data_IF_891882149893
#
_entry.id   IF_891882149893
#
_cell.length_a   1.000
_cell.length_b   1.000
_cell.length_c   1.000
_cell.angle_alpha   90.00
_cell.angle_beta   90.00
_cell.angle_gamma   90.00
#
_symmetry.space_group_name_H-M   'P 1'
#
loop_
_entity.id
_entity.type
_entity.pdbx_description
1 polymer ?
#
# COMPACT_ATOMS: atom_id res chain seq x y z
N UNK A 1 28.89 28.84 -3.92
CA UNK A 1 27.94 28.15 -5.19
C UNK A 1 27.49 27.40 -4.27
N UNK A 2 26.03 27.47 -4.89
CA UNK A 2 25.20 26.45 -4.46
C UNK A 2 25.14 25.16 -4.96
N UNK A 3 24.96 23.84 -3.85
CA UNK A 3 25.03 22.41 -4.53
C UNK A 3 24.08 22.22 -5.94
N UNK A 4 24.54 21.79 -7.15
CA UNK A 4 24.01 21.88 -7.72
C UNK A 4 23.68 19.85 -8.10
N UNK A 5 23.07 19.62 -9.03
CA UNK A 5 23.06 18.30 -9.90
C UNK A 5 22.60 18.27 -10.74
N UNK A 6 23.16 17.65 -11.96
CA UNK A 6 22.72 17.87 -13.44
C UNK A 6 23.09 18.87 -13.54
N UNK A 7 23.57 19.89 -13.33
CA UNK A 7 23.28 21.47 -13.72
C UNK A 7 21.76 21.86 -13.88
N UNK A 8 21.03 21.28 -13.63
CA UNK A 8 19.49 21.48 -13.41
C UNK A 8 18.89 21.18 -12.38
N UNK A 9 19.50 20.90 -11.20
CA UNK A 9 18.92 20.98 -10.11
C UNK A 9 19.73 21.32 -8.71
N UNK A 10 18.72 22.76 -8.32
CA UNK A 10 19.50 23.21 -6.88
C UNK A 10 19.06 22.15 -5.63
N UNK A 11 20.16 21.50 -5.22
CA UNK A 11 20.04 21.02 -3.71
C UNK A 11 19.55 21.64 -2.67
N UNK A 12 18.53 21.10 -2.05
CA UNK A 12 17.57 22.15 -0.69
C UNK A 12 18.07 20.76 0.61
N UNK A 13 17.05 21.69 1.22
CA UNK A 13 16.75 20.75 2.85
C UNK A 13 16.88 19.13 2.30
N UNK A 14 17.69 18.25 3.64
CA UNK A 14 17.44 17.21 3.84
C UNK A 14 15.52 16.22 4.00
N UNK A 15 15.09 16.07 3.39
CA UNK A 15 13.29 15.40 3.87
C UNK A 15 13.36 13.76 4.00
N UNK A 16 14.34 12.66 3.96
CA UNK A 16 14.17 11.86 4.23
C UNK A 16 15.75 11.27 4.20
N UNK A 17 15.55 9.84 4.83
CA UNK A 17 16.93 8.84 4.68
C UNK A 17 16.54 7.59 4.56
N UNK A 18 16.15 7.22 3.92
CA UNK A 18 16.26 5.79 3.61
C UNK A 18 16.88 4.63 3.69
N UNK A 19 17.19 3.40 3.65
CA UNK A 19 18.41 2.16 3.96
C UNK A 19 19.67 2.50 3.17
N UNK A 20 19.15 3.15 1.74
CA UNK A 20 20.34 2.86 0.69
C UNK A 20 20.56 4.38 0.35
N UNK A 21 20.25 5.56 1.13
CA UNK A 21 20.72 6.66 0.65
C UNK A 21 19.58 7.84 1.44
N UNK A 22 20.06 9.29 1.29
CA UNK A 22 19.81 10.55 1.53
C UNK A 22 18.74 11.08 0.84
N UNK A 23 17.80 11.43 0.82
CA UNK A 23 16.52 12.16 0.16
C UNK A 23 16.64 13.50 0.75
N UNK A 24 16.92 14.84 -0.53
CA UNK A 24 16.67 16.21 -0.49
C UNK A 24 15.35 16.13 -1.25
N UNK A 25 14.77 17.69 -0.58
CA UNK A 25 14.18 18.74 -1.12
C UNK A 25 15.34 19.37 -2.72
N UNK A 26 14.73 19.53 -4.33
CA UNK A 26 15.33 20.10 -5.13
C UNK A 26 14.56 20.62 -5.44
N UNK A 27 14.88 21.65 -6.18
CA UNK A 27 14.21 22.42 -7.38
C UNK A 27 14.93 23.00 -8.51
N UNK A 28 14.22 22.35 -9.71
CA UNK A 28 14.66 22.98 -11.06
C UNK A 28 14.58 24.08 -11.60
N UNK A 29 16.16 24.85 -11.72
CA UNK A 29 16.46 26.40 -11.66
C UNK A 29 15.82 26.84 -12.90
N UNK A 30 15.45 25.87 -13.88
CA UNK A 30 14.53 26.52 -15.37
C UNK A 30 13.30 26.67 -14.75
N UNK A 31 12.37 25.76 -14.43
CA UNK A 31 10.99 25.79 -14.19
C UNK A 31 10.37 25.55 -12.68
N UNK A 32 11.51 25.89 -11.93
CA UNK A 32 11.35 26.32 -10.69
C UNK A 32 10.30 25.24 -9.81
N UNK A 33 10.20 24.42 -10.47
CA UNK A 33 9.65 22.60 -10.30
C UNK A 33 10.58 22.23 -9.13
N UNK A 34 9.54 21.57 -7.82
CA UNK A 34 10.04 21.12 -7.26
C UNK A 34 10.43 19.50 -6.99
N UNK A 35 11.28 18.81 -6.65
CA UNK A 35 11.79 17.58 -7.04
C UNK A 35 12.09 16.66 -5.71
N UNK A 36 12.21 15.76 -5.25
CA UNK A 36 13.38 14.20 -4.91
C UNK A 36 14.33 14.05 -5.59
N UNK A 37 15.26 14.47 -4.62
CA UNK A 37 16.91 13.87 -4.69
C UNK A 37 17.31 12.92 -3.95
N UNK A 38 17.41 11.95 -4.37
CA UNK A 38 18.05 10.82 -3.80
C UNK A 38 19.21 10.69 -3.88
N UNK A 39 20.18 10.61 -3.09
CA UNK A 39 21.44 10.38 -2.93
C UNK A 39 22.31 9.02 -2.07
N UNK A 40 23.03 8.55 -3.08
CA UNK A 40 23.24 7.20 -2.77
C UNK A 40 25.21 7.28 -2.76
N UNK A 41 26.08 6.91 -1.63
CA UNK A 41 27.77 6.86 -1.71
C UNK A 41 27.95 6.13 -2.64
N UNK A 42 28.74 6.48 -3.90
CA UNK A 42 29.27 4.97 -4.81
C UNK A 42 29.80 4.42 -3.89
N UNK A 43 30.99 4.23 -2.42
CA UNK A 43 31.02 3.11 -2.25
C UNK A 43 30.39 2.72 -1.02
N UNK A 44 29.49 2.56 -1.63
CA UNK A 44 28.44 1.92 -0.83
C UNK A 44 28.89 0.08 -0.45
N UNK A 45 28.58 -0.53 -0.45
CA UNK A 45 28.93 -2.19 -0.53
C UNK A 45 28.10 -2.33 -1.16
N UNK A 46 26.68 -2.08 -1.06
CA UNK A 46 25.71 -2.54 -2.15
C UNK A 46 24.79 -1.91 -2.76
N UNK A 47 25.85 -0.80 -3.89
CA UNK A 47 24.60 0.04 -4.65
C UNK A 47 23.77 -0.79 -5.33
N UNK A 48 22.45 0.46 -4.91
CA UNK A 48 21.18 0.09 -5.95
C UNK A 48 20.81 0.79 -6.51
N UNK A 49 20.93 2.28 -6.27
CA UNK A 49 20.36 3.55 -6.81
C UNK A 49 20.33 3.01 -8.47
N UNK A 50 21.22 2.68 -9.11
CA UNK A 50 21.26 2.54 -10.60
C UNK A 50 20.46 1.39 -10.78
N UNK A 51 20.19 0.15 -10.10
CA UNK A 51 19.05 -0.53 -10.51
C UNK A 51 17.92 0.12 -9.75
N UNK A 52 17.61 0.59 -9.46
CA UNK A 52 16.34 1.41 -9.01
C UNK A 52 15.61 2.31 -10.06
N UNK A 53 16.70 3.56 -10.74
CA UNK A 53 16.46 4.19 -11.61
C UNK A 53 16.13 3.48 -13.09
N UNK A 54 16.68 2.53 -13.14
CA UNK A 54 16.50 1.98 -14.41
C UNK A 54 14.88 0.84 -14.72
N UNK A 55 14.16 0.31 -13.06
CA UNK A 55 13.50 0.18 -13.02
C UNK A 55 12.19 0.85 -12.96
N UNK A 56 12.35 2.78 -12.12
CA UNK A 56 11.41 4.07 -12.57
C UNK A 56 11.25 3.92 -13.89
N UNK A 57 12.00 3.57 -14.50
CA UNK A 57 12.15 3.61 -16.46
C UNK A 57 11.11 2.32 -17.05
N UNK A 58 11.95 1.59 -16.55
CA UNK A 58 10.37 0.21 -17.21
C UNK A 58 8.73 0.64 -16.65
N UNK A 59 8.82 0.76 -15.17
CA UNK A 59 8.03 1.13 -14.45
C UNK A 59 6.92 2.61 -14.71
N UNK A 60 7.57 3.50 -15.48
CA UNK A 60 7.28 5.04 -15.63
C UNK A 60 5.90 5.02 -17.02
N UNK A 61 5.14 6.15 -16.49
CA UNK A 61 3.75 6.13 -16.72
C UNK A 61 3.05 5.21 -16.74
N UNK A 62 3.05 4.33 -15.66
CA UNK A 62 2.07 3.43 -14.47
C UNK A 62 1.41 4.46 -13.81
N UNK A 63 -0.10 4.61 -13.47
CA UNK A 63 -0.89 5.07 -12.41
C UNK A 63 0.00 4.96 -10.94
N UNK A 64 -0.04 6.17 -10.30
CA UNK A 64 1.30 6.26 -8.93
C UNK A 64 2.31 5.61 -8.86
N UNK A 65 3.13 5.72 -10.12
CA UNK A 65 4.77 5.91 -10.07
C UNK A 65 5.16 7.02 -10.47
N UNK A 66 6.28 7.39 -9.35
CA UNK A 66 6.95 8.78 -9.68
C UNK A 66 7.49 8.85 -11.21
N UNK A 67 8.06 9.89 -11.63
CA UNK A 67 8.42 10.42 -13.31
C UNK A 67 9.95 9.98 -12.24
N UNK A 68 10.77 9.79 -12.99
CA UNK A 68 12.63 9.59 -13.28
C UNK A 68 12.54 11.46 -14.18
N UNK A 69 13.06 12.24 -13.22
CA UNK A 69 13.57 13.47 -14.04
C UNK A 69 15.10 13.53 -14.08
N UNK A 70 15.84 12.83 -13.79
CA UNK A 70 17.58 12.56 -13.79
C UNK A 70 17.86 11.49 -13.11
N UNK A 71 19.01 10.92 -14.18
CA UNK A 71 19.89 10.34 -12.89
C UNK A 71 21.25 10.07 -13.61
N UNK A 72 22.45 10.21 -12.50
CA UNK A 72 23.53 10.56 -13.36
C UNK A 72 24.53 10.17 -12.00
N UNK A 73 26.16 10.58 -11.49
CA UNK A 73 27.13 10.80 -10.86
C UNK A 73 27.63 12.55 -10.30
N UNK A 74 27.91 12.33 -9.40
CA UNK A 74 28.36 14.00 -9.01
C UNK A 74 28.64 13.81 -7.99
N UNK A 75 30.21 13.80 -7.79
CA UNK A 75 31.31 13.29 -6.75
C UNK A 75 31.23 12.39 -6.39
N UNK A 76 30.88 11.98 -5.16
CA UNK A 76 30.89 10.53 -4.55
C UNK A 76 29.57 10.18 -4.42
N UNK A 77 28.41 10.76 -5.46
CA UNK A 77 27.24 10.01 -5.23
C UNK A 77 26.74 9.18 -6.49
N UNK A 78 25.90 8.61 -6.36
CA UNK A 78 25.61 8.39 -7.33
C UNK A 78 23.59 9.14 -6.98
N UNK A 79 22.97 9.82 -8.20
CA UNK A 79 21.93 10.48 -7.59
C UNK A 79 20.47 9.82 -8.85
N UNK A 80 19.50 10.32 -8.31
CA UNK A 80 18.51 10.02 -9.01
C UNK A 80 17.62 11.13 -8.36
N UNK A 81 16.68 11.88 -9.53
CA UNK A 81 16.21 13.04 -9.21
C UNK A 81 14.44 12.49 -10.26
N UNK A 82 13.32 12.52 -8.89
CA UNK A 82 11.98 12.25 -9.32
C UNK A 82 11.39 13.03 -8.82
N UNK A 83 9.78 12.89 -9.11
CA UNK A 83 9.22 13.52 -8.92
C UNK A 83 9.14 14.09 -7.40
N UNK A 84 8.44 14.89 -7.03
CA UNK A 84 8.02 14.97 -5.30
C UNK A 84 7.14 15.03 -5.29
N UNK A 85 6.73 13.59 -3.87
CA UNK A 85 5.80 13.25 -3.37
C UNK A 85 5.22 14.01 -2.00
N UNK A 86 4.04 13.54 -1.96
CA UNK A 86 3.38 14.40 -0.58
C UNK A 86 3.91 12.86 0.60
N UNK A 87 3.10 12.77 2.24
CA UNK A 87 3.77 12.11 2.83
C UNK A 87 3.41 10.78 2.88
N UNK A 88 4.19 9.75 3.24
CA UNK A 88 4.23 8.57 3.64
C UNK A 88 3.15 7.93 4.35
N UNK A 89 2.11 6.86 4.11
CA UNK A 89 0.67 6.10 4.54
C UNK A 89 1.54 6.20 6.44
N UNK A 90 2.67 5.61 6.50
CA UNK A 90 3.13 5.67 7.60
C UNK A 90 3.25 7.02 8.41
N UNK A 91 3.60 8.02 7.55
CA UNK A 91 3.24 9.26 8.41
C UNK A 91 1.74 9.42 8.71
N UNK A 92 1.32 9.47 7.36
CA UNK A 92 -0.57 9.74 7.92
C UNK A 92 -0.63 9.22 8.90
N UNK A 93 -0.55 7.51 8.76
CA UNK A 93 -0.97 6.50 9.99
C UNK A 93 -0.48 7.04 11.36
N UNK A 94 0.69 7.90 11.23
CA UNK A 94 1.15 8.30 12.71
C UNK A 94 0.58 9.43 12.82
N UNK A 95 -0.04 10.39 12.11
CA UNK A 95 -0.87 11.38 12.01
C UNK A 95 -2.34 11.47 12.83
N UNK A 96 -2.74 9.92 12.08
CA UNK A 96 -4.34 9.70 12.29
C UNK A 96 -4.49 9.16 13.87
N UNK A 97 -3.11 9.00 14.82
CA UNK A 97 -2.65 8.22 15.96
C UNK A 97 -2.63 7.06 16.23
N UNK A 98 -2.44 6.41 14.70
CA UNK A 98 -1.84 5.09 14.34
C UNK A 98 -3.23 4.17 14.25
N UNK A 99 -4.36 5.13 13.83
CA UNK A 99 -5.46 4.01 13.62
C UNK A 99 -6.35 4.91 12.25
N UNK A 100 -7.19 4.04 11.20
CA UNK A 100 -7.37 4.44 10.48
C UNK A 100 -8.46 4.08 10.62
N UNK A 101 -9.72 4.56 10.18
CA UNK A 101 -11.26 4.36 9.57
C UNK A 101 -11.01 2.89 8.10
N UNK A 102 -12.00 2.37 8.62
CA UNK A 102 -12.14 0.88 7.72
C UNK A 102 -12.89 1.39 6.08
N UNK A 103 -13.30 2.84 5.77
CA UNK A 103 -13.56 3.39 5.05
C UNK A 103 -12.17 3.94 4.29
N UNK A 104 -11.02 4.27 5.05
CA UNK A 104 -9.94 4.86 4.31
C UNK A 104 -9.11 3.74 3.66
N UNK A 105 -9.42 2.68 4.92
CA UNK A 105 -8.65 1.51 4.87
C UNK A 105 -9.02 0.61 3.34
N UNK A 106 -10.04 0.63 2.93
CA UNK A 106 -10.83 0.41 1.95
C UNK A 106 -10.48 1.41 0.41
N UNK A 107 -10.58 2.12 0.64
CA UNK A 107 -10.28 3.05 -0.39
C UNK A 107 -8.48 3.02 -0.42
N UNK A 108 -7.58 2.93 0.62
CA UNK A 108 -6.12 2.62 0.39
C UNK A 108 -5.98 0.93 -0.52
N UNK A 109 -6.51 -0.22 -0.04
CA UNK A 109 -6.52 -1.29 -0.33
C UNK A 109 -7.26 -1.21 -1.96
N UNK A 110 -7.90 -0.66 -2.58
CA UNK A 110 -8.16 -0.48 -3.86
C UNK A 110 -6.97 0.11 -4.74
N UNK A 111 -6.56 1.22 -4.01
CA UNK A 111 -5.06 1.77 -4.99
C UNK A 111 -3.80 0.53 -4.78
N UNK A 112 -3.79 0.67 -3.39
CA UNK A 112 -2.41 -0.31 -3.22
C UNK A 112 -2.32 -1.80 -4.28
N UNK A 113 -3.41 -2.19 -3.88
CA UNK A 113 -3.63 -3.81 -5.24
C UNK A 113 -3.27 -3.27 -6.38
N UNK A 114 -4.37 -2.10 -7.17
CA UNK A 114 -4.01 -1.66 -8.29
C UNK A 114 -2.02 -1.74 -8.36
N UNK A 115 -1.59 -0.75 -7.54
CA UNK A 115 0.11 -0.56 -7.50
C UNK A 115 0.66 -2.04 -8.07
N UNK A 116 0.55 -2.52 -7.22
CA UNK A 116 1.30 -4.15 -6.88
C UNK A 116 0.96 -5.21 -7.96
N UNK A 117 -0.61 -5.09 -8.67
CA UNK A 117 -1.01 -5.53 -9.77
C UNK A 117 0.04 -5.45 -11.25
N UNK A 118 0.09 -3.50 -11.08
CA UNK A 118 0.94 -2.98 -12.19
C UNK A 118 2.38 -3.58 -12.03
N UNK A 119 3.07 -3.21 -10.75
CA UNK A 119 4.34 -4.06 -11.00
C UNK A 119 5.07 -5.33 -11.13
N UNK A 120 3.69 -6.06 -10.99
CA UNK A 120 3.69 -7.67 -11.17
C UNK A 120 3.34 -7.53 -12.91
N UNK A 121 2.65 -6.98 -13.46
CA UNK A 121 2.56 -6.95 -15.06
C UNK A 121 3.65 -6.74 -15.60
N UNK A 122 3.97 -5.58 -15.11
CA UNK A 122 5.67 -5.37 -15.67
C UNK A 122 6.69 -6.47 -15.33
N UNK A 123 6.52 -7.89 -14.88
CA UNK A 123 7.15 -8.95 -14.36
C UNK A 123 8.04 -8.64 -13.07
N UNK A 124 7.97 -7.86 -12.37
CA UNK A 124 9.09 -7.75 -11.21
C UNK A 124 7.52 -7.49 -9.97
N UNK A 125 8.71 -8.10 -8.49
CA UNK A 125 7.85 -8.24 -7.64
C UNK A 125 8.35 -6.66 -6.82
N UNK A 126 7.65 -5.86 -5.63
CA UNK A 126 8.49 -5.16 -5.55
C UNK A 126 9.65 -5.62 -3.90
N UNK A 127 9.17 -6.94 -3.31
CA UNK A 127 9.51 -7.31 -2.30
C UNK A 127 10.16 -6.87 -0.46
N UNK A 128 9.18 -5.67 -0.74
CA UNK A 128 9.46 -4.13 0.49
C UNK A 128 8.05 -3.72 0.91
N UNK A 129 7.09 -3.98 0.12
CA UNK A 129 5.69 -3.96 0.65
C UNK A 129 5.50 -3.33 1.93
N UNK A 130 5.22 -2.20 2.70
CA UNK A 130 5.45 -1.38 3.75
C UNK A 130 4.57 0.05 3.53
N UNK A 131 4.12 0.52 4.46
CA UNK A 131 3.53 1.93 4.52
C UNK A 131 4.24 2.85 4.53
N UNK A 132 6.00 3.06 4.47
CA UNK A 132 7.04 3.50 4.37
C UNK A 132 7.44 3.81 2.68
N UNK A 133 6.86 2.56 1.94
CA UNK A 133 6.69 3.10 0.51
C UNK A 133 5.52 3.33 -0.40
N UNK A 134 4.70 3.78 0.79
CA UNK A 134 3.41 4.12 -0.52
C UNK A 134 3.02 5.44 0.24
N UNK A 135 3.31 6.31 -1.05
CA UNK A 135 3.20 8.09 -0.54
C UNK A 135 2.03 8.62 -1.12
N UNK A 136 1.55 9.77 -0.89
CA UNK A 136 0.40 10.48 -1.47
C UNK A 136 0.99 11.57 -2.54
N UNK A 137 0.26 11.36 -3.43
CA UNK A 137 0.77 13.08 -4.20
C UNK A 137 0.65 13.95 -3.89
N UNK A 138 1.07 14.96 -5.02
CA UNK A 138 0.78 16.23 -3.96
C UNK A 138 -0.40 17.39 -5.26
N UNK A 139 -0.88 18.50 -4.93
CA UNK A 139 -1.94 19.18 -5.38
C UNK A 139 -2.86 18.49 -6.07
N UNK A 140 -3.17 18.26 -7.39
CA UNK A 140 -4.63 17.28 -7.83
C UNK A 140 -4.08 16.17 -7.84
N UNK A 141 -3.25 15.46 -7.71
CA UNK A 141 -2.69 14.15 -7.30
C UNK A 141 -2.91 13.84 -5.93
N UNK A 142 -3.42 14.82 -4.70
CA UNK A 142 -3.27 14.00 -3.48
C UNK A 142 -3.79 13.56 -2.88
N UNK A 143 -5.04 12.62 -3.55
CA UNK A 143 -5.74 11.72 -3.24
C UNK A 143 -4.85 9.83 -3.95
N UNK A 144 -4.22 10.44 -4.72
CA UNK A 144 -3.70 9.76 -5.41
C UNK A 144 -2.69 8.39 -4.36
N UNK A 145 -2.06 7.36 -4.12
CA UNK A 145 -1.56 6.48 -3.67
C UNK A 145 -0.18 6.35 -4.57
N UNK A 146 0.96 6.68 -4.55
CA UNK A 146 2.13 6.14 -5.02
C UNK A 146 2.95 5.09 -4.78
N UNK A 147 3.66 4.24 -5.15
CA UNK A 147 4.36 3.28 -5.08
C UNK A 147 6.16 3.90 -4.90
N UNK A 148 6.83 3.73 -4.46
CA UNK A 148 8.38 3.99 -4.21
C UNK A 148 9.41 3.01 -3.90
N UNK A 149 10.16 3.30 -3.66
CA UNK A 149 11.67 2.30 -3.92
C UNK A 149 11.78 0.87 -3.98
N UNK A 150 11.96 0.48 -5.66
CA UNK A 150 12.26 -0.38 -5.83
C UNK A 150 13.43 -0.99 -5.81
N UNK A 151 14.79 -0.48 -4.68
CA UNK A 151 16.22 -0.66 -4.40
C UNK A 151 16.12 -2.65 -4.38
N UNK A 152 15.05 -3.18 -3.98
CA UNK A 152 15.20 -4.74 -3.48
C UNK A 152 13.81 -5.37 -4.40
N UNK A 153 13.18 -4.78 -5.42
CA UNK A 153 12.62 -5.19 -6.58
C UNK A 153 13.38 -6.59 -7.05
N UNK A 154 12.63 -7.23 -7.77
CA UNK A 154 13.19 -8.50 -8.05
C UNK A 154 12.13 -8.85 -9.88
N UNK A 155 13.10 -9.09 -10.66
CA UNK A 155 12.57 -10.19 -12.04
C UNK A 155 12.06 -10.93 -11.53
N UNK A 156 10.88 -11.26 -11.49
CA UNK A 156 10.42 -12.75 -11.05
C UNK A 156 9.98 -13.42 -12.77
N UNK A 157 9.47 -13.21 -13.60
CA UNK A 157 9.83 -14.16 -14.76
C UNK A 157 10.30 -13.11 -16.22
N UNK A 158 10.65 -14.06 -17.09
CA UNK A 158 11.15 -13.26 -18.36
C UNK A 158 10.03 -12.51 -19.24
N UNK A 159 10.24 -11.43 -19.64
CA UNK A 159 9.61 -10.63 -20.11
C UNK A 159 8.99 -11.28 -21.68
N UNK A 160 9.35 -11.99 -21.81
CA UNK A 160 9.30 -12.47 -23.37
C UNK A 160 8.23 -13.98 -23.66
N UNK A 161 9.11 -14.69 -23.15
CA UNK A 161 8.72 -15.95 -23.09
C UNK A 161 7.65 -16.59 -21.94
N UNK A 162 7.41 -14.79 -20.91
CA UNK A 162 6.57 -15.45 -19.11
C UNK A 162 7.14 -16.45 -18.32
N UNK A 163 8.50 -17.42 -18.78
CA UNK A 163 8.67 -17.87 -17.83
C UNK A 163 9.18 -17.56 -16.37
N UNK A 164 8.38 -17.95 -15.32
CA UNK A 164 8.68 -17.75 -14.08
C UNK A 164 9.81 -18.37 -13.42
N UNK A 165 10.96 -17.48 -12.51
CA UNK A 165 12.13 -18.02 -12.16
C UNK A 165 11.57 -19.19 -10.80
N UNK A 166 12.56 -19.80 -10.70
CA UNK A 166 12.42 -21.35 -10.13
C UNK A 166 12.32 -21.36 -8.84
N UNK A 167 11.47 -22.21 -8.49
CA UNK A 167 11.08 -22.50 -7.02
C UNK A 167 12.75 -22.64 -5.92
N UNK A 168 12.78 -22.07 -4.77
CA UNK A 168 13.96 -22.15 -4.04
C UNK A 168 14.22 -21.75 -2.64
N UNK A 169 14.42 -22.79 -2.35
CA UNK A 169 14.39 -22.40 -0.56
C UNK A 169 15.57 -22.01 -0.08
N UNK A 170 16.24 -21.64 1.57
CA UNK A 170 17.20 -21.45 1.94
C UNK A 170 17.44 -19.76 1.23
N UNK A 171 16.43 -19.14 1.30
CA UNK A 171 16.86 -17.97 1.17
C UNK A 171 16.61 -16.75 2.52
N UNK A 172 17.87 -15.97 2.20
CA UNK A 172 17.72 -14.76 3.48
C UNK A 172 16.24 -13.92 3.42
N UNK A 173 15.85 -13.42 4.11
CA UNK A 173 14.92 -12.70 4.79
C UNK A 173 15.13 -11.56 3.84
N UNK A 174 14.27 -11.09 2.91
CA UNK A 174 14.28 -9.76 1.92
C UNK A 174 13.01 -9.18 2.37
N UNK A 175 13.82 -7.60 2.19
CA UNK A 175 12.08 -6.35 3.23
C UNK A 175 11.73 -6.59 4.17
N UNK A 176 10.96 -5.85 5.00
CA UNK A 176 10.85 -5.48 6.27
C UNK A 176 9.99 -6.93 6.97
N UNK A 177 11.21 -7.51 8.15
CA UNK A 177 10.50 -8.62 8.53
C UNK A 177 8.92 -8.40 9.59
N UNK A 178 8.42 -7.45 9.33
CA UNK A 178 6.85 -7.15 10.13
C UNK A 178 5.82 -7.17 9.25
N UNK A 179 6.22 -7.28 7.92
CA UNK A 179 5.35 -7.53 6.70
C UNK A 179 5.61 -8.42 5.86
N UNK A 180 6.89 -8.89 6.02
CA UNK A 180 7.26 -9.97 4.92
C UNK A 180 6.16 -11.12 5.34
N UNK A 181 5.79 -12.04 4.35
CA UNK A 181 5.47 -13.17 3.83
C UNK A 181 5.35 -14.66 4.93
N UNK A 182 4.58 -15.10 5.10
CA UNK A 182 4.96 -16.36 5.82
C UNK A 182 6.26 -16.95 5.62
N UNK A 183 6.02 -17.26 4.02
CA UNK A 183 7.00 -18.11 2.98
C UNK A 183 8.48 -17.30 3.21
N UNK A 184 8.29 -15.94 3.03
CA UNK A 184 9.36 -15.55 2.74
C UNK A 184 10.48 -15.27 4.68
N UNK A 185 9.60 -15.77 5.38
CA UNK A 185 10.13 -15.82 6.95
C UNK A 185 10.95 -17.91 6.78
N UNK A 186 10.15 -18.17 6.58
CA UNK A 186 10.09 -20.07 6.07
C UNK A 186 12.15 -19.87 4.47
N UNK A 187 12.31 -18.72 4.25
CA UNK A 187 13.36 -18.70 3.48
C UNK A 187 12.63 -19.50 1.93
N UNK A 188 11.84 -19.40 1.91
CA UNK A 188 11.11 -19.64 0.63
C UNK A 188 11.76 -18.42 -0.37
N UNK A 189 11.95 -18.72 -1.78
CA UNK A 189 12.08 -17.52 -2.44
C UNK A 189 10.68 -16.59 -3.12
N UNK A 190 10.68 -15.42 -2.84
CA UNK A 190 9.93 -14.67 -2.99
C UNK A 190 8.73 -14.64 -4.82
N UNK A 191 7.48 -14.79 -4.46
CA UNK A 191 7.02 -14.58 -5.71
C UNK A 191 5.84 -13.83 -5.60
N UNK A 192 4.64 -13.39 -6.39
CA UNK A 192 3.60 -12.64 -6.61
C UNK A 192 2.46 -12.56 -5.48
N UNK A 193 2.38 -13.90 -4.86
CA UNK A 193 1.71 -14.02 -3.43
C UNK A 193 2.36 -13.30 -2.67
N UNK A 194 2.99 -12.96 -2.03
CA UNK A 194 4.54 -12.73 -1.09
C UNK A 194 4.02 -11.18 -0.97
N UNK A 195 4.25 -10.54 -1.83
CA UNK A 195 3.70 -9.01 -2.09
C UNK A 195 2.25 -8.89 -1.55
N UNK A 196 1.59 -9.56 -1.86
CA UNK A 196 0.21 -9.59 -1.60
C UNK A 196 -0.20 -9.85 -0.24
N UNK A 197 0.39 -10.96 0.25
CA UNK A 197 0.33 -11.20 1.78
C UNK A 197 1.04 -10.25 2.59
N UNK A 198 2.16 -8.91 2.23
CA UNK A 198 2.80 -8.01 3.08
C UNK A 198 1.73 -7.08 2.80
N UNK A 199 0.76 -7.18 1.91
CA UNK A 199 -0.27 -5.80 1.84
C UNK A 199 -1.62 -6.55 2.39
N UNK A 200 -1.56 -7.58 2.82
CA UNK A 200 -2.75 -7.86 3.71
C UNK A 200 -1.87 -7.29 4.81
N UNK A 201 -0.63 -7.70 5.22
CA UNK A 201 -0.35 -7.01 6.89
C UNK A 201 -0.76 -5.61 6.91
N UNK A 202 0.10 -5.01 5.83
CA UNK A 202 -0.10 -3.31 5.92
C UNK A 202 -1.62 -3.55 6.63
N UNK A 203 -2.12 -3.68 5.56
CA UNK A 203 -3.80 -3.24 5.77
C UNK A 203 -4.75 -3.56 7.02
N UNK A 204 -4.01 -5.03 7.78
CA UNK A 204 -4.69 -4.88 9.04
C UNK A 204 -3.80 -4.33 10.10
N UNK A 205 -2.37 -3.69 9.85
CA UNK A 205 -1.73 -3.17 10.46
C UNK A 205 -2.03 -1.41 10.57
N UNK A 206 -3.17 -0.59 9.89
CA UNK A 206 -3.98 0.38 9.48
C UNK A 206 -5.14 0.18 10.57
N UNK A 207 -6.00 -0.90 10.54
CA UNK A 207 -7.02 -1.22 11.19
C UNK A 207 -6.80 -1.41 12.55
N UNK A 208 -5.83 -2.12 13.05
CA UNK A 208 -5.20 -2.59 14.42
C UNK A 208 -4.44 -1.60 15.43
N UNK A 209 -3.55 -0.69 14.29
CA UNK A 209 -2.92 -0.33 15.37
C UNK A 209 -1.02 -0.57 15.07
N UNK A 210 -1.61 -1.68 15.43
CA UNK A 210 0.15 -2.57 15.07
C UNK A 210 0.06 -4.19 14.78
N UNK A 211 0.77 -4.89 14.54
CA UNK A 211 0.96 -6.05 14.39
C UNK A 211 1.00 -7.43 15.88
N UNK A 212 0.89 -8.54 15.99
CA UNK A 212 0.50 -8.89 17.24
C UNK A 212 2.11 -9.42 17.23
N UNK A 213 3.25 -9.35 16.27
CA UNK A 213 4.71 -9.68 16.52
C UNK A 213 5.16 -8.61 16.35
N UNK A 214 5.15 -7.27 16.89
CA UNK A 214 5.75 -6.08 16.81
C UNK A 214 5.74 -5.92 18.76
N UNK A 215 6.78 -5.28 18.83
CA UNK A 215 7.60 -5.16 20.15
C UNK A 215 8.23 -6.30 21.10
N UNK A 216 8.25 -7.55 20.61
CA UNK A 216 9.25 -8.06 20.57
C UNK A 216 10.71 -7.98 21.17
N UNK A 217 11.03 -8.59 22.03
CA UNK A 217 12.55 -8.03 22.80
C UNK A 217 13.33 -9.40 21.90
N UNK A 218 14.24 -8.73 21.73
CA UNK A 218 15.52 -9.95 20.99
C UNK A 218 16.63 -9.11 21.32
N UNK A 219 18.21 -10.39 22.10
CA UNK A 219 19.28 -9.51 21.98
C UNK A 219 19.96 -9.41 20.94
N UNK A 220 19.56 -9.77 19.63
CA UNK A 220 20.27 -9.80 18.53
C UNK A 220 19.23 -9.66 16.98
N UNK A 221 19.85 -9.35 15.88
CA UNK A 221 18.93 -9.10 14.93
C UNK A 221 18.19 -10.37 14.68
N UNK A 222 18.87 -11.44 14.57
CA UNK A 222 18.69 -13.39 14.28
C UNK A 222 17.35 -13.56 15.05
N UNK A 223 17.86 -12.68 16.23
CA UNK A 223 17.01 -14.19 17.25
C UNK A 223 15.44 -13.07 17.32
N UNK A 224 15.50 -11.76 16.76
CA UNK A 224 14.25 -11.05 16.58
C UNK A 224 13.62 -11.14 15.39
N UNK A 225 14.12 -11.94 14.58
CA UNK A 225 13.84 -12.34 13.04
C UNK A 225 13.00 -13.57 13.10
N UNK A 226 13.57 -14.72 14.12
CA UNK A 226 13.14 -15.33 14.86
C UNK A 226 12.06 -16.05 15.49
N UNK A 227 11.55 -14.86 16.61
CA UNK A 227 10.72 -14.28 17.34
C UNK A 227 9.44 -14.20 16.64
N UNK A 228 9.63 -13.42 15.25
CA UNK A 228 9.10 -12.60 14.60
C UNK A 228 7.82 -14.01 13.94
N UNK A 229 9.07 -14.21 13.15
CA UNK A 229 8.60 -15.54 12.23
C UNK A 229 7.47 -16.55 13.33
N UNK A 230 7.90 -16.95 14.30
CA UNK A 230 7.40 -18.08 15.32
C UNK A 230 5.85 -17.24 15.64
N UNK A 231 6.16 -16.09 16.03
CA UNK A 231 4.84 -15.30 16.32
C UNK A 231 4.09 -15.13 15.32
N UNK A 232 4.18 -15.09 13.92
CA UNK A 232 3.61 -15.40 12.91
C UNK A 232 2.56 -16.21 12.61
N UNK A 233 3.43 -17.64 12.62
CA UNK A 233 3.58 -18.58 12.43
C UNK A 233 2.05 -19.07 12.94
N UNK A 234 2.46 -18.54 14.53
CA UNK A 234 1.28 -19.14 15.50
C UNK A 234 0.23 -18.09 15.74
N UNK A 235 0.14 -17.13 14.46
CA UNK A 235 -1.13 -16.63 14.66
C UNK A 235 -1.53 -16.72 13.62
N UNK A 236 -3.06 -17.67 13.82
CA UNK A 236 -4.02 -17.88 12.66
C UNK A 236 -4.35 -16.55 11.95
N UNK A 237 -5.04 -16.88 11.27
CA UNK A 237 -5.56 -15.70 9.99
C UNK A 237 -7.05 -15.47 10.76
N UNK A 238 -7.83 -15.82 11.58
CA UNK A 238 -8.75 -15.76 12.61
C UNK A 238 -8.49 -14.83 13.39
N UNK A 239 -7.05 -15.33 14.00
CA UNK A 239 -7.07 -14.92 15.19
C UNK A 239 -6.65 -12.87 14.53
N UNK A 240 -5.61 -13.20 13.84
CA UNK A 240 -5.48 -11.84 13.09
C UNK A 240 -6.33 -11.04 12.77
N UNK A 241 -7.57 -11.13 11.99
CA UNK A 241 -8.67 -10.98 11.99
C UNK A 241 -9.54 -10.48 12.92
N UNK A 242 -9.47 -10.62 13.87
CA UNK A 242 -10.55 -10.99 15.05
C UNK A 242 -11.17 -9.41 14.83
N UNK A 243 -12.80 -9.26 14.92
CA UNK A 243 -13.14 -8.32 15.45
C UNK A 243 -13.15 -7.03 14.23
N UNK A 244 -12.55 -7.57 12.85
CA UNK A 244 -12.61 -6.86 11.79
C UNK A 244 -13.20 -7.69 10.87
N UNK A 245 -14.23 -6.94 9.68
CA UNK A 245 -14.88 -7.37 8.45
C UNK A 245 -14.08 -9.01 8.20
N UNK A 246 -14.91 -10.07 7.51
CA UNK A 246 -14.56 -11.41 7.58
C UNK A 246 -13.78 -11.70 6.14
N UNK A 247 -13.70 -10.07 5.01
CA UNK A 247 -13.18 -10.08 3.61
C UNK A 247 -11.61 -10.19 3.78
N UNK A 248 -11.30 -9.89 4.81
CA UNK A 248 -9.71 -9.34 5.68
C UNK A 248 -8.86 -10.56 5.91
N UNK A 249 -9.70 -11.77 6.44
CA UNK A 249 -9.56 -13.02 6.63
C UNK A 249 -9.52 -14.34 5.11
N UNK A 250 -10.40 -13.91 4.50
CA UNK A 250 -10.89 -14.00 3.12
C UNK A 250 -9.44 -14.12 2.08
N UNK A 251 -9.00 -12.88 2.29
CA UNK A 251 -8.02 -11.83 1.70
C UNK A 251 -6.47 -12.60 1.54
N UNK A 252 -6.56 -12.77 2.98
CA UNK A 252 -5.09 -13.94 3.47
C UNK A 252 -5.53 -15.17 2.83
N UNK A 253 -6.52 -15.83 3.44
CA UNK A 253 -6.42 -17.40 2.42
C UNK A 253 -6.29 -17.62 1.25
N UNK A 254 -7.07 -16.44 0.26
CA UNK A 254 -6.65 -16.67 -1.07
C UNK A 254 -5.15 -16.13 -1.08
N UNK A 255 -4.25 -15.34 -0.29
CA UNK A 255 -3.26 -15.32 -0.77
C UNK A 255 -2.32 -16.32 -0.57
N UNK A 256 -2.72 -17.09 0.73
CA UNK A 256 -1.94 -18.24 0.93
C UNK A 256 -2.33 -19.47 0.68
N UNK A 257 -3.56 -19.55 -0.30
CA UNK A 257 -3.41 -20.99 -1.29
C UNK A 257 -3.39 -20.86 -2.64
N UNK A 258 -2.58 -19.53 -2.87
CA UNK A 258 -1.61 -18.99 -4.07
C UNK A 258 -0.37 -19.92 -4.36
N UNK A 259 -0.60 -21.03 -5.39
CA UNK A 259 1.15 -21.79 -5.13
C UNK A 259 2.13 -20.53 -5.93
N UNK A 260 3.48 -21.02 -5.85
CA UNK A 260 4.87 -19.96 -6.33
C UNK A 260 4.71 -19.61 -7.46
N UNK A 261 3.95 -20.10 -8.59
CA UNK A 261 3.59 -19.54 -9.84
C UNK A 261 1.84 -18.64 -10.48
N UNK A 262 1.55 -19.23 -9.61
CA UNK A 262 0.24 -18.82 -9.94
C UNK A 262 0.11 -17.41 -10.04
N UNK A 263 -0.52 -17.05 -10.97
CA UNK A 263 -1.15 -15.65 -11.77
C UNK A 263 -2.49 -15.31 -10.93
N UNK A 264 -1.82 -14.62 -9.55
CA UNK A 264 -3.01 -13.82 -8.67
C UNK A 264 -4.41 -13.45 -9.38
N UNK A 265 -5.56 -13.44 -9.10
CA UNK A 265 -7.11 -12.63 -9.14
C UNK A 265 -6.80 -11.51 -8.53
N UNK A 266 -6.24 -10.27 -9.18
CA UNK A 266 -6.25 -9.04 -8.43
C UNK A 266 -7.73 -8.75 -8.51
N UNK A 267 -8.67 -9.24 -9.55
CA UNK A 267 -9.86 -8.77 -9.70
C UNK A 267 -10.97 -9.13 -8.46
N UNK A 268 -11.12 -10.36 -8.26
CA UNK A 268 -11.18 -10.81 -7.00
C UNK A 268 -10.90 -10.40 -5.92
N UNK A 269 -9.64 -9.95 -5.66
CA UNK A 269 -9.28 -9.23 -4.27
C UNK A 269 -9.90 -7.63 -4.36
N UNK A 270 -9.96 -6.78 -5.26
CA UNK A 270 -10.42 -5.58 -5.29
C UNK A 270 -11.73 -5.80 -5.11
N UNK A 271 -12.19 -6.79 -5.96
CA UNK A 271 -13.78 -6.72 -5.62
C UNK A 271 -14.50 -7.55 -4.26
N UNK A 272 -13.62 -8.35 -3.43
CA UNK A 272 -14.10 -8.22 -2.23
C UNK A 272 -13.68 -7.41 -1.21
N UNK A 273 -12.81 -6.28 -1.24
CA UNK A 273 -12.98 -5.31 -0.86
C UNK A 273 -14.30 -3.90 -1.06
N UNK A 274 -14.22 -4.14 -2.87
CA UNK A 274 -15.24 -3.14 -3.01
C UNK A 274 -16.63 -3.69 -2.79
N UNK A 275 -16.88 -4.53 -2.61
CA UNK A 275 -18.41 -5.22 -2.07
C UNK A 275 -18.11 -4.77 -0.69
N UNK A 276 -17.62 -5.12 0.32
CA UNK A 276 -17.89 -4.73 1.57
C UNK A 276 -17.45 -3.50 1.24
N UNK A 277 -17.08 -2.41 1.00
CA UNK A 277 -17.15 -1.28 0.68
C UNK A 277 -19.26 -0.37 0.37
N UNK A 278 -19.13 -0.88 -0.12
CA UNK A 278 -20.51 -0.89 -1.03
C UNK A 278 -22.04 -1.00 0.39
N UNK A 279 -21.45 -2.17 1.15
CA UNK A 279 -21.90 -2.79 2.14
C UNK A 279 -22.57 -2.16 3.63
N UNK A 280 -20.80 -1.88 3.79
CA UNK A 280 -21.23 -0.43 4.89
C UNK A 280 -21.60 1.09 4.33
N UNK A 281 -22.41 1.03 2.97
CA UNK A 281 -22.60 2.60 2.68
C UNK A 281 -22.12 3.37 2.54
N UNK A 282 -20.32 3.31 2.59
CA UNK A 282 -19.26 4.21 1.93
C UNK A 282 -19.66 4.29 0.52
N UNK A 283 -18.84 5.48 0.61
CA UNK A 283 -18.93 6.39 -1.20
C UNK A 283 -17.15 6.68 -1.18
N UNK A 284 -16.68 6.35 -2.31
CA UNK A 284 -15.32 6.77 -2.78
C UNK A 284 -15.06 8.19 -3.35
N UNK A 285 -15.09 9.27 -2.35
CA UNK A 285 -15.00 10.37 -2.19
C UNK A 285 -13.52 10.75 -2.40
N UNK A 286 -12.34 10.05 -1.76
CA UNK A 286 -11.32 9.87 -1.20
C UNK A 286 -11.10 11.15 -0.70
N UNK A 287 -11.79 11.37 0.50
CA UNK A 287 -12.14 12.01 1.99
C UNK A 287 -11.38 11.08 3.39
N UNK A 288 -9.81 10.63 3.58
CA UNK A 288 -9.60 10.03 3.89
C UNK A 288 -9.55 10.51 5.47
N UNK A 289 -8.78 9.62 6.17
CA UNK A 289 -9.54 10.14 7.94
C UNK A 289 -8.44 11.45 8.29
N UNK A 290 -6.93 11.60 7.82
CA UNK A 290 -5.81 12.74 7.34
C UNK A 290 -6.93 14.04 6.78
N UNK A 291 -7.07 13.91 5.82
CA UNK A 291 -8.14 15.32 5.24
C UNK A 291 -9.07 15.83 6.54
N UNK A 292 -10.16 15.19 7.01
CA UNK A 292 -11.22 14.90 8.33
C UNK A 292 -10.13 15.97 9.06
N UNK A 293 -8.81 15.53 9.64
CA UNK A 293 -8.52 15.61 10.32
C UNK A 293 -7.87 16.88 10.67
N UNK A 294 -6.94 17.39 9.38
CA UNK A 294 -6.50 18.80 9.00
C UNK A 294 -7.76 19.60 9.04
N UNK A 295 -9.01 19.36 8.45
CA UNK A 295 -9.96 20.26 8.16
C UNK A 295 -10.14 20.93 9.41
N UNK A 296 -10.40 19.78 10.41
CA UNK A 296 -10.67 20.39 12.40
C UNK A 296 -9.57 20.82 13.00
N UNK A 297 -8.13 20.60 12.83
CA UNK A 297 -7.47 21.56 13.05
C UNK A 297 -7.87 22.69 12.78
N UNK A 298 -7.53 22.73 11.29
CA UNK A 298 -7.40 24.18 10.59
C UNK A 298 -8.88 25.25 11.19
N UNK A 299 -10.43 24.39 11.27
CA UNK A 299 -10.99 25.58 12.11
C UNK A 299 -10.74 25.49 13.28
N UNK A 300 -10.12 24.70 14.30
CA UNK A 300 -9.69 24.96 15.71
C UNK A 300 -8.67 26.27 15.49
N UNK A 301 -8.06 26.59 14.57
CA UNK A 301 -6.79 27.46 14.99
C UNK A 301 -7.42 28.70 14.03
N UNK A 302 -8.18 28.91 13.33
CA UNK A 302 -9.01 30.32 12.47
C UNK A 302 -10.48 29.91 12.88
N UNK A 303 -11.27 30.04 14.40
CA UNK A 303 -12.47 30.04 14.60
C UNK A 303 -12.82 31.10 14.19
N UNK A 304 -14.81 30.82 13.28
CA UNK A 304 -14.99 31.79 12.19
C UNK A 304 -15.50 32.66 13.63
N UNK A 305 -14.64 34.22 13.11
CA UNK A 305 -15.21 35.47 13.52
C UNK A 305 -16.89 35.40 13.95
N UNK A 306 -16.59 35.77 15.28
CA UNK A 306 -18.61 35.80 15.99
C UNK A 306 -18.78 37.24 15.08
N UNK A 307 -19.61 37.32 14.30
CA UNK A 307 -20.30 38.62 14.20
C UNK A 307 -20.50 39.40 15.05
N UNK A 308 -20.27 40.21 15.87
CA UNK A 308 -20.88 40.89 16.81
C UNK A 308 -22.01 41.53 16.13
N UNK A 309 -23.19 40.66 16.92
CA UNK A 309 -24.36 41.09 16.90
C UNK A 309 -24.69 42.27 17.64
N UNK A 310 -24.84 43.82 17.18
CA UNK A 310 -24.92 44.69 18.06
C UNK A 310 -25.93 45.02 18.61
N UNK A 311 -26.05 44.92 20.03
CA UNK A 311 -26.84 44.96 20.81
C UNK A 311 -28.12 45.94 20.42
N UNK A 312 -28.96 46.60 19.29
CA UNK A 312 -30.11 47.69 19.20
C UNK A 312 -30.49 47.89 20.73
N UNK A 313 -29.77 48.85 21.31
CA UNK A 313 -30.40 49.31 22.59
C UNK A 313 -31.81 50.48 21.64
N UNK A 314 -32.47 50.79 22.72
CA UNK A 314 -33.94 51.32 22.53
C UNK A 314 -33.36 53.44 22.53
N UNK A 315 -34.01 53.86 21.54
CA UNK A 315 -33.64 55.45 22.43
C UNK A 315 -34.75 56.33 21.50
N UNK A 316 -36.18 56.30 21.38
CA UNK A 316 -37.17 57.55 20.61
C UNK A 316 -36.69 58.34 20.06
N UNK A 317 -37.30 59.17 19.03
CA UNK A 317 -36.66 60.46 19.19
C UNK A 317 -37.42 60.84 17.46
N UNK A 318 -38.58 61.54 16.65
CA UNK A 318 -39.27 61.71 15.79
C UNK A 318 -38.93 63.35 14.97
N UNK A 319 -39.10 63.44 13.81
CA UNK A 319 -38.16 64.22 13.08
C UNK A 319 -38.38 65.65 13.14
N UNK A 320 -37.69 66.43 11.96
CA UNK A 320 -38.51 66.68 10.65
C UNK A 320 -37.34 67.26 9.30
N UNK A 321 -37.59 66.88 8.26
CA UNK A 321 -37.89 67.38 7.03
C UNK A 321 -37.26 68.10 6.37
N UNK A 322 -37.03 67.75 4.85
CA UNK A 322 -36.82 68.66 3.57
C UNK A 322 -35.78 69.11 3.32
N UNK A 323 -35.32 68.53 1.82
CA UNK A 323 -35.31 69.25 0.37
C UNK A 323 -34.53 69.13 -0.29
N UNK A 324 -34.14 68.76 -1.68
CA UNK A 324 -34.26 69.48 -2.95
C UNK A 324 -32.99 69.86 -2.98
N UNK A 325 -32.00 69.25 -4.23
CA UNK A 325 -32.26 69.02 -5.56
C UNK A 325 -30.62 68.86 -6.60
N UNK A 326 -31.08 68.08 -7.58
CA UNK A 326 -30.60 68.72 -8.46
C UNK A 326 -29.28 68.00 -9.29
N UNK A 327 -29.24 66.97 -10.64
CA UNK A 327 -28.83 67.50 -11.64
C UNK A 327 -27.58 66.82 -12.14
N UNK A 328 -28.02 66.13 -12.92
CA UNK A 328 -27.33 66.30 -14.07
C UNK A 328 -25.96 65.56 -14.73
N UNK A 329 -26.00 64.68 -15.77
CA UNK A 329 -25.66 64.19 -16.98
C UNK A 329 -25.08 62.61 -17.09
N UNK A 330 -24.69 62.21 -17.86
CA UNK A 330 -25.29 61.62 -19.23
C UNK A 330 -24.57 60.66 -20.10
N UNK A 331 -24.80 59.84 -20.96
CA UNK A 331 -24.31 59.28 -21.79
C UNK A 331 -24.30 57.81 -21.61
N UNK A 332 -25.06 56.93 -22.29
CA UNK A 332 -25.59 56.12 -23.27
C UNK A 332 -24.18 55.41 -23.74
N UNK A 333 -24.77 54.16 -24.13
CA UNK A 333 -24.77 53.22 -24.58
C UNK A 333 -24.52 51.43 -25.07
N UNK A 334 -25.09 50.51 -25.37
CA UNK A 334 -25.73 50.01 -26.41
C UNK A 334 -25.84 48.53 -25.25
N UNK A 335 -27.27 48.08 -25.57
CA UNK A 335 -27.53 46.38 -25.41
C UNK A 335 -27.73 46.01 -26.70
N UNK A 336 -27.68 44.53 -27.05
CA UNK A 336 -28.84 43.76 -26.95
C UNK A 336 -27.96 42.43 -25.98
N UNK A 337 -28.85 41.12 -25.52
CA UNK A 337 -30.54 41.12 -24.72
C UNK A 337 -30.70 40.03 -25.43
N UNK A 338 -30.75 38.67 -24.76
CA UNK A 338 -32.30 37.85 -24.75
C UNK A 338 -32.28 37.04 -23.38
N UNK A 339 -33.48 37.48 -22.79
CA UNK A 339 -34.58 37.00 -22.24
C UNK A 339 -34.57 35.32 -22.54
N UNK A 340 -35.73 34.84 -21.43
CA UNK A 340 -36.48 34.62 -20.82
C UNK A 340 -37.26 33.25 -20.18
N UNK A 341 -37.31 32.73 -18.96
CA UNK A 341 -38.88 33.01 -18.15
C UNK A 341 -38.54 31.91 -17.19
N UNK A 342 -39.48 32.65 -15.77
CA UNK A 342 -39.62 31.79 -15.23
C UNK A 342 -41.21 31.59 -15.19
N UNK A 343 -42.19 31.09 -14.48
CA UNK A 343 -42.77 31.46 -13.43
C UNK A 343 -43.03 30.36 -12.38
N UNK A 344 -42.89 30.73 -11.11
CA UNK A 344 -43.41 30.81 -10.10
C UNK A 344 -44.90 29.70 -9.62
N UNK A 345 -45.01 28.80 -8.04
CA UNK A 345 -46.17 30.01 -7.07
C UNK A 345 -46.01 28.83 -6.59
N UNK A 346 -46.02 28.66 -5.19
CA UNK A 346 -46.58 29.21 -3.86
C UNK A 346 -47.63 27.57 -2.79
N UNK A 347 -47.32 27.02 -2.60
CA UNK A 347 -47.61 27.68 -1.09
C UNK A 347 -47.58 26.48 -0.19
N UNK A 348 -47.37 26.49 1.29
CA UNK A 348 -47.13 26.56 2.35
C UNK A 348 -48.13 26.13 3.24
N UNK A 349 -48.19 25.29 4.31
CA UNK A 349 -49.11 25.24 5.55
C UNK A 349 -48.85 23.57 6.20
N UNK A 350 -48.28 23.32 7.03
CA UNK A 350 -48.01 23.47 8.62
C UNK A 350 -48.23 22.25 9.36
N UNK A 351 -47.23 22.69 10.62
CA UNK A 351 -47.22 21.59 11.53
C UNK A 351 -48.28 21.36 12.33
N UNK A 352 -48.64 20.64 13.45
CA UNK A 352 -48.14 19.94 14.36
C UNK A 352 -48.55 18.95 15.43
N UNK A 353 -47.57 18.25 16.02
CA UNK A 353 -47.59 17.19 16.79
C UNK A 353 -48.71 16.67 17.81
N UNK A 354 -48.59 15.24 17.70
CA UNK A 354 -49.34 14.71 19.02
C UNK A 354 -48.92 13.17 19.60
N UNK A 355 -48.43 12.97 20.50
CA UNK A 355 -47.95 11.70 21.22
C UNK A 355 -48.80 10.92 21.32
N UNK A 356 -48.85 9.47 21.61
CA UNK A 356 -49.50 8.55 21.73
C UNK A 356 -49.38 7.31 21.83
N UNK A 357 -49.58 5.82 23.19
CA UNK A 357 -48.77 5.21 23.47
C UNK A 357 -50.17 3.78 23.35
N UNK A 358 -49.67 2.92 23.35
CA UNK A 358 -49.78 1.44 23.57
C UNK A 358 -50.69 0.53 22.87
N UNK A 359 -50.75 -0.39 22.37
CA UNK A 359 -50.87 -1.64 23.20
C UNK A 359 -51.15 -2.80 22.70
N UNK A 360 -50.21 -4.17 22.59
CA UNK A 360 -50.43 -5.22 22.94
C UNK A 360 -52.08 -6.11 22.14
N UNK A 361 -52.10 -7.35 20.76
CA UNK A 361 -52.52 -8.17 21.47
C UNK A 361 -52.58 -9.33 19.92
N UNK A 362 -52.06 -10.77 20.03
CA UNK A 362 -52.54 -11.22 19.90
C UNK A 362 -52.78 -12.07 18.45
N UNK A 363 -52.14 -12.87 18.40
CA UNK A 363 -52.73 -14.27 17.02
C UNK A 363 -54.24 -14.89 17.22
N UNK A 364 -54.40 -15.63 16.33
CA UNK A 364 -54.13 -16.77 16.01
C UNK A 364 -53.97 -17.40 14.54
N UNK A 365 -53.77 -18.37 14.07
CA UNK A 365 -53.60 -19.57 13.18
C UNK A 365 -54.49 -19.62 12.69
N UNK A 366 -53.79 -20.71 11.49
CA UNK A 366 -54.37 -22.09 10.62
C UNK A 366 -54.62 -21.57 9.37
N UNK A 367 -54.57 -22.20 8.15
CA UNK A 367 -54.48 -23.88 7.26
C UNK A 367 -54.17 -23.66 6.58
N UNK A 368 -53.53 -24.44 5.82
CA UNK A 368 -53.44 -24.65 4.29
C UNK A 368 -54.72 -25.54 4.29
N UNK A 369 -54.78 -25.82 2.59
CA UNK A 369 -53.93 -26.86 1.64
C UNK A 369 -54.18 -26.60 0.35
N UNK A 370 -53.14 -26.73 -0.49
CA UNK A 370 -53.17 -27.92 -1.49
C UNK A 370 -54.08 -27.33 -3.18
N UNK A 371 -53.56 -27.53 -4.08
CA UNK A 371 -53.40 -27.87 -5.35
C UNK A 371 -53.43 -26.97 -6.55
N UNK A 372 -52.34 -27.57 -7.24
CA UNK A 372 -52.57 -28.03 -8.49
C UNK A 372 -52.72 -27.37 -9.78
N UNK A 373 -51.66 -27.87 -10.73
CA UNK A 373 -51.87 -27.82 -12.58
C UNK A 373 -51.65 -26.44 -13.14
N UNK A 374 -50.90 -26.53 -14.38
CA UNK A 374 -50.76 -27.05 -15.28
C UNK A 374 -50.35 -26.36 -16.04
N UNK A 375 -49.75 -26.56 -17.34
CA UNK A 375 -49.54 -26.45 -18.86
C UNK A 375 -49.64 -25.21 -19.53
N UNK A 376 -48.89 -24.43 -20.54
CA UNK A 376 -48.29 -25.01 -21.71
C UNK A 376 -47.52 -24.50 -22.51
N UNK A 377 -46.18 -24.50 -22.65
CA UNK A 377 -45.84 -25.34 -24.29
C UNK A 377 -45.70 -23.84 -25.06
N UNK A 378 -44.45 -23.68 -26.00
CA UNK A 378 -44.10 -24.45 -26.35
C UNK A 378 -42.93 -23.70 -27.50
N UNK A 379 -41.80 -24.43 -28.16
CA UNK A 379 -41.50 -24.79 -29.18
C UNK A 379 -40.85 -23.63 -30.18
N UNK A 380 -39.73 -23.69 -31.08
CA UNK A 380 -38.94 -24.74 -31.42
C UNK A 380 -37.87 -24.69 -31.77
N UNK A 381 -36.61 -24.48 -32.42
CA UNK A 381 -36.03 -25.90 -32.78
C UNK A 381 -34.70 -25.33 -33.47
N UNK A 382 -33.47 -25.83 -34.28
CA UNK A 382 -33.17 -27.25 -34.21
C UNK A 382 -31.24 -26.90 -34.77
N UNK A 383 -30.65 -27.73 -33.86
CA UNK A 383 -30.19 -29.40 -34.52
C UNK A 383 -29.35 -29.61 -35.58
N UNK A 384 -28.16 -30.84 -35.20
CA UNK A 384 -27.44 -31.62 -35.68
C UNK A 384 -26.33 -31.79 -34.93
N UNK A 385 -25.75 -33.01 -34.81
CA UNK A 385 -26.01 -34.43 -34.44
C UNK A 385 -24.50 -34.43 -34.83
N UNK A 386 -24.36 -35.49 -34.05
CA UNK A 386 -24.38 -37.05 -34.30
C UNK A 386 -23.02 -37.47 -34.81
N UNK A 387 -22.35 -38.50 -34.47
CA UNK A 387 -22.48 -39.93 -33.72
C UNK A 387 -21.17 -40.55 -33.37
N UNK A 388 -21.28 -41.19 -32.22
CA UNK A 388 -20.86 -42.82 -31.87
C UNK A 388 -19.65 -43.03 -31.94
N UNK A 389 -19.40 -43.41 -30.30
CA UNK A 389 -18.83 -44.65 -30.11
C UNK A 389 -19.05 -46.06 -30.37
N UNK A 390 -18.23 -47.22 -30.58
CA UNK A 390 -17.94 -48.25 -29.15
C UNK A 390 -16.81 -48.53 -28.89
N UNK A 391 -16.97 -49.21 -27.90
CA UNK A 391 -15.67 -50.03 -27.19
C UNK A 391 -15.66 -51.54 -27.94
N UNK A 392 -14.62 -51.80 -27.68
CA UNK A 392 -14.65 -53.52 -27.05
C UNK A 392 -13.17 -54.30 -27.81
N UNK A 393 -12.19 -54.71 -26.60
CA UNK A 393 -11.49 -55.59 -26.13
C UNK A 393 -10.74 -56.37 -26.88
N UNK A 394 -9.45 -56.87 -26.41
CA UNK A 394 -8.75 -58.42 -26.82
C UNK A 394 -7.41 -58.52 -26.48
N UNK A 395 -6.98 -59.25 -25.57
CA UNK A 395 -5.64 -59.58 -24.98
C UNK A 395 -4.87 -60.58 -26.10
N UNK A 396 -3.98 -60.21 -25.32
CA UNK A 396 -2.46 -61.17 -25.77
C UNK A 396 -1.39 -61.58 -25.73
N UNK A 397 -0.03 -61.10 -25.76
CA UNK A 397 1.61 -61.51 -26.17
C UNK A 397 1.46 -62.71 -26.68
N UNK A 398 2.68 -63.01 -27.42
CA UNK A 398 4.05 -63.32 -26.95
C UNK A 398 5.12 -62.81 -26.97
N UNK A 399 6.32 -63.03 -27.00
CA UNK A 399 7.64 -62.82 -27.06
C UNK A 399 8.05 -63.91 -28.16
N UNK A 400 9.20 -64.04 -29.09
CA UNK A 400 10.30 -64.36 -27.76
C UNK A 400 11.95 -64.02 -29.09
N UNK A 401 12.84 -63.62 -28.04
CA UNK A 401 14.07 -64.44 -28.17
C UNK A 401 15.41 -63.91 -29.01
N UNK A 402 16.45 -63.89 -28.54
CA UNK A 402 17.63 -63.90 -29.31
C UNK A 402 18.90 -63.00 -29.67
N UNK A 403 19.85 -62.73 -29.51
CA UNK A 403 20.54 -63.02 -28.21
C UNK A 403 21.68 -62.49 -28.52
N UNK A 404 22.90 -62.73 -27.58
CA UNK A 404 24.48 -62.89 -27.60
C UNK A 404 25.20 -61.92 -28.23
N UNK A 405 26.35 -61.61 -27.90
CA UNK A 405 27.38 -61.59 -26.88
C UNK A 405 28.56 -61.19 -26.24
N UNK A 406 28.54 -60.79 -24.82
CA UNK A 406 29.70 -60.71 -24.30
C UNK A 406 31.33 -61.32 -25.16
N UNK A 407 32.68 -61.33 -25.15
CA UNK A 407 33.13 -60.80 -23.31
C UNK A 407 34.21 -60.45 -23.52
N UNK A 408 34.38 -59.56 -21.74
CA UNK A 408 35.52 -60.40 -20.71
C UNK A 408 36.80 -59.55 -20.33
N UNK A 409 37.30 -59.50 -19.31
CA UNK A 409 38.18 -59.42 -18.49
C UNK A 409 38.80 -58.48 -18.72
N UNK A 410 39.41 -58.34 -16.81
CA UNK A 410 40.51 -58.11 -16.23
C UNK A 410 40.05 -57.09 -14.78
N UNK A 411 40.18 -57.78 -13.98
CA UNK A 411 40.69 -58.19 -12.27
C UNK A 411 41.90 -57.28 -12.17
N UNK A 412 42.36 -56.86 -11.39
CA UNK A 412 42.50 -57.47 -9.66
C UNK A 412 42.74 -56.47 -9.12
N UNK A 413 42.00 -56.52 -7.63
CA UNK A 413 42.56 -56.65 -6.41
C UNK A 413 43.64 -55.36 -5.82
N UNK A 414 43.55 -54.44 -4.52
CA UNK A 414 43.22 -55.56 -3.19
C UNK A 414 43.46 -54.32 -1.96
N UNK A 415 42.67 -54.32 -1.15
CA UNK A 415 42.81 -54.01 0.39
C UNK A 415 43.58 -52.54 1.07
N UNK A 416 42.24 -52.41 2.24
CA UNK A 416 42.92 -51.27 3.12
C UNK A 416 43.46 -52.70 4.47
N UNK A 417 44.01 -52.05 5.85
CA UNK A 417 43.51 -50.79 6.27
C UNK A 417 44.42 -50.35 7.15
N UNK A 418 44.65 -49.45 8.09
CA UNK A 418 44.92 -49.53 9.41
C UNK A 418 45.33 -47.63 9.66
N UNK A 419 44.44 -46.86 10.61
CA UNK A 419 45.11 -46.90 12.24
C UNK A 419 46.23 -45.80 12.82
N UNK A 420 45.63 -44.69 13.37
CA UNK A 420 46.06 -44.38 14.58
C UNK A 420 47.33 -43.56 14.50
N UNK A 421 47.72 -42.47 14.61
CA UNK A 421 48.17 -41.43 15.92
C UNK A 421 47.62 -40.41 16.20
N UNK A 422 47.72 -40.03 17.73
CA UNK A 422 47.87 -38.52 17.88
C UNK A 422 49.17 -38.32 18.51
N UNK A 423 49.68 -36.93 18.31
CA UNK A 423 50.81 -36.82 19.59
C UNK A 423 50.84 -35.07 19.40
N UNK A 424 50.63 -34.87 20.58
CA UNK A 424 50.75 -33.46 20.92
C UNK A 424 52.00 -32.73 21.30
N UNK A 425 52.01 -31.56 21.50
CA UNK A 425 52.66 -30.43 22.19
C UNK A 425 52.86 -29.38 21.91
N UNK A 426 51.77 -28.23 22.35
CA UNK A 426 52.39 -27.25 23.53
C UNK A 426 53.71 -25.94 22.60
N UNK A 427 52.95 -24.59 23.61
CA UNK A 427 54.22 -23.79 23.85
C UNK A 427 53.55 -22.55 23.72
N UNK A 428 52.95 -22.17 24.22
CA UNK A 428 52.87 -20.74 25.56
C UNK A 428 53.57 -19.76 25.41
N UNK A 429 53.41 -18.56 25.80
CA UNK A 429 53.32 -17.10 26.25
C UNK A 429 53.66 -16.16 25.46
N UNK A 430 52.56 -14.71 25.69
CA UNK A 430 52.57 -14.12 26.50
C UNK A 430 51.89 -13.01 26.40
N UNK A 431 50.88 -12.43 27.08
CA UNK A 431 49.93 -11.17 27.08
C UNK A 431 50.52 -10.56 28.79
N UNK A 432 50.44 -8.67 28.11
CA UNK A 432 50.01 -8.43 29.47
C UNK A 432 48.97 -7.12 28.38
N UNK A 433 47.59 -7.02 28.68
CA UNK A 433 47.00 -6.40 29.79
C UNK A 433 47.45 -5.07 30.05
N UNK A 434 46.38 -4.09 30.00
CA UNK A 434 46.00 -3.13 30.71
C UNK A 434 44.77 -2.74 30.68
N UNK A 435 43.38 -2.54 31.73
CA UNK A 435 42.13 -1.93 31.91
C UNK A 435 42.15 -0.38 31.41
N UNK A 436 40.51 -0.30 31.08
CA UNK A 436 39.96 0.69 31.84
C UNK A 436 38.05 0.80 31.15
N UNK A 437 37.78 0.42 32.31
CA UNK A 437 36.45 0.50 32.10
C UNK A 437 35.93 2.12 32.08
N UNK A 438 34.39 1.70 30.96
CA UNK A 438 33.45 2.90 31.20
C UNK A 438 32.31 2.57 30.94
N UNK A 439 31.53 2.22 31.86
CA UNK A 439 30.14 1.84 31.67
C UNK A 439 29.42 3.00 30.41
N UNK A 440 28.85 2.62 30.20
CA UNK A 440 27.63 3.53 29.28
C UNK A 440 26.62 2.68 29.23
N UNK A 441 25.39 2.88 30.02
CA UNK A 441 24.24 2.11 30.01
C UNK A 441 23.41 2.96 28.72
N UNK A 442 22.59 2.00 27.88
CA UNK A 442 22.02 2.82 27.19
C UNK A 442 20.43 2.61 27.56
N UNK A 443 19.68 3.31 27.90
CA UNK A 443 18.63 3.70 27.96
C UNK A 443 17.85 3.88 26.82
N UNK A 444 17.10 2.92 26.37
CA UNK A 444 16.10 2.36 25.61
C UNK A 444 15.43 3.93 25.40
N UNK A 445 15.33 5.04 24.39
CA UNK A 445 14.75 6.06 24.15
C UNK A 445 13.49 5.90 23.09
N UNK A 446 12.32 5.67 23.39
CA UNK A 446 11.00 5.71 23.35
C UNK A 446 11.62 6.83 21.58
N UNK A 447 10.74 6.87 20.17
CA UNK A 447 11.14 8.22 19.51
C UNK A 447 10.15 9.07 19.99
N UNK A 448 10.48 10.11 20.58
CA UNK A 448 9.31 11.08 21.08
C UNK A 448 9.15 12.01 19.83
N UNK A 449 8.31 13.34 20.46
CA UNK A 449 7.93 14.19 19.15
C UNK A 449 8.83 14.65 17.79
N UNK A 450 9.67 14.49 17.91
CA UNK A 450 10.82 14.95 16.94
C UNK A 450 9.91 14.33 15.19
N UNK A 451 9.21 13.28 15.14
CA UNK A 451 9.07 12.29 13.80
C UNK A 451 7.34 13.60 13.75
N UNK A 452 6.62 14.04 14.58
CA UNK A 452 5.81 14.51 14.58
C UNK A 452 6.34 16.50 13.92
N UNK A 453 7.33 16.76 14.51
CA UNK A 453 7.84 18.40 13.89
C UNK A 453 8.10 17.94 12.34
N UNK A 454 9.03 17.27 12.25
CA UNK A 454 9.10 16.58 11.24
C UNK A 454 8.48 16.93 9.72
N UNK A 455 7.00 16.01 10.18
CA UNK A 455 5.45 15.70 9.56
C UNK A 455 5.16 17.54 9.29
N UNK A 456 4.86 18.05 10.66
CA UNK A 456 4.62 19.53 10.08
C UNK A 456 5.18 20.34 9.42
N UNK A 457 6.61 19.82 9.35
CA UNK A 457 8.01 20.97 9.03
C UNK A 457 7.27 20.53 7.06
N UNK A 458 7.03 19.64 6.88
CA UNK A 458 6.90 19.02 5.73
C UNK A 458 5.43 19.29 5.08
N UNK A 459 4.16 19.42 5.89
CA UNK A 459 2.89 19.44 5.68
C UNK A 459 3.20 21.25 5.30
N UNK A 460 3.93 22.04 6.34
CA UNK A 460 4.01 23.96 6.51
C UNK A 460 4.60 24.04 5.01
N UNK A 461 5.81 22.79 4.70
CA UNK A 461 6.13 23.85 3.19
C UNK A 461 5.49 23.54 1.87
N UNK A 462 4.37 22.36 2.53
CA UNK A 462 3.20 22.29 0.92
C UNK A 462 1.97 23.29 1.27
N UNK A 463 1.64 23.81 2.42
CA UNK A 463 0.94 25.22 2.29
C UNK A 463 1.13 26.60 1.97
N UNK A 464 2.52 26.72 1.36
CA UNK A 464 2.84 27.74 0.50
C UNK A 464 2.21 27.21 -1.26
N UNK A 465 2.22 26.24 -1.53
CA UNK A 465 1.45 26.10 -2.76
C UNK A 465 -0.02 25.90 -2.69
N UNK A 466 -0.41 27.14 -3.08
CA UNK A 466 -1.75 27.98 -3.70
C UNK A 466 -2.62 26.45 -4.40
N UNK A 467 -3.68 26.25 -3.96
CA UNK A 467 -4.94 25.21 -4.36
C UNK A 467 -5.66 26.09 -5.26
#
# INVERSE_FOLDING_TARGET
MEPRVGNKFRLGRKIGSGSFGEIYLGTNIQTNEEVAIKLENIKTKHPQLLYESKLYKILQGGTGIPNVRWYGVEGDYNVLVMDLLGPSLEDLFNFCSRKLSLKTVLMLADQMINRVEFIHCKSFLHRDIKPDNFLMGLGRRANQVYAIDFGLAKKYRDSTTHQHIPYRENKNLTGTARYASMNTHLGIEQSRRDDLESLGYVLMYFLRGSLPWQGLKAGNKKQKYEKISEKKVSTSIESLCRGYPTEFASYFHYCRSLRFDDKPDYAYLKRIFRDLFIREGFQFDYIFDWTILKYQQSQLANPPSRGLAAAAGTSSGIPPVAANSNRLSGGEEVRPGWSSSNPSRTRNVGMPFSSGNLSKQKNPASSDPALSRELSSSNMLQSYGSSRRPAVSGSRDPMPSSGEAEPSLGRTTDASPGALRRVTSSGQRSSPVVASDQKRSTTSKNPGPANIKNFESTLKGIEGLHF
#
